data_IF_711104606886
#
_entry.id   IF_711104606886
#
_cell.length_a   1.000
_cell.length_b   1.000
_cell.length_c   1.000
_cell.angle_alpha   90.00
_cell.angle_beta   90.00
_cell.angle_gamma   90.00
#
_symmetry.space_group_name_H-M   'P 1'
#
loop_
_entity.id
_entity.type
_entity.pdbx_description
1 polymer ?
#
# COMPACT_ATOMS: atom_id res chain seq x y z
N UNK A 1 -8.93 2.31 -13.85
CA UNK A 1 -8.13 1.44 -14.46
C UNK A 1 -8.41 2.05 -16.03
N UNK A 2 -9.75 2.08 -16.96
CA UNK A 2 -10.23 2.14 -18.13
C UNK A 2 -9.96 3.64 -18.45
N UNK A 3 -9.68 4.62 -18.27
CA UNK A 3 -8.99 5.86 -18.71
C UNK A 3 -7.13 5.75 -18.81
N UNK A 4 -6.44 4.87 -18.07
CA UNK A 4 -5.47 4.69 -18.35
C UNK A 4 -5.59 3.60 -19.24
N UNK A 5 -5.75 2.37 -19.50
CA UNK A 5 -5.89 1.29 -20.44
C UNK A 5 -5.94 2.08 -22.01
N UNK A 6 -7.01 3.23 -21.93
CA UNK A 6 -7.59 3.90 -23.54
C UNK A 6 -6.16 4.82 -23.81
N UNK A 7 -5.58 5.10 -22.89
CA UNK A 7 -3.92 6.17 -23.21
C UNK A 7 -2.79 5.24 -23.72
N UNK A 8 -2.99 3.62 -23.45
CA UNK A 8 -1.85 2.79 -23.58
C UNK A 8 -2.13 2.50 -25.22
N UNK A 9 -1.02 2.72 -25.65
CA UNK A 9 -1.59 2.24 -27.28
C UNK A 9 -1.97 0.02 -27.40
N UNK A 10 -2.65 -0.05 -27.94
CA UNK A 10 -3.07 -1.79 -28.00
C UNK A 10 -1.59 -3.03 -27.95
N UNK A 11 -0.92 -2.54 -28.89
CA UNK A 11 0.29 -3.38 -29.21
C UNK A 11 1.25 -3.35 -27.80
N UNK A 12 0.83 -2.33 -26.49
CA UNK A 12 1.30 -2.64 -24.95
C UNK A 12 1.07 -3.76 -24.78
N UNK A 13 1.69 -3.64 -23.17
CA UNK A 13 0.85 -4.71 -22.10
C UNK A 13 -0.27 -3.58 -21.76
N UNK A 14 -1.26 -4.18 -21.35
CA UNK A 14 -2.68 -3.64 -20.60
C UNK A 14 -1.83 -2.86 -18.98
N UNK A 15 -2.09 -1.97 -19.08
CA UNK A 15 -1.39 -1.19 -17.30
C UNK A 15 -2.28 -1.92 -16.27
N UNK A 16 -1.04 -2.20 -15.30
CA UNK A 16 -0.74 -3.16 -14.02
C UNK A 16 -1.13 -1.95 -12.72
N UNK A 17 -1.72 -1.92 -11.69
CA UNK A 17 -1.84 -1.33 -10.65
C UNK A 17 -0.26 -1.52 -9.66
N UNK A 18 0.10 -2.95 -10.10
CA UNK A 18 1.19 -2.92 -9.33
C UNK A 18 2.35 -2.15 -10.03
N UNK A 19 2.66 -1.50 -10.83
CA UNK A 19 3.11 -0.63 -11.91
C UNK A 19 3.08 0.83 -10.70
N UNK A 20 2.31 1.32 -10.32
CA UNK A 20 2.20 2.28 -9.62
C UNK A 20 2.36 2.13 -7.56
N UNK A 21 2.90 0.95 -7.31
CA UNK A 21 3.17 0.73 -6.24
C UNK A 21 3.73 1.77 -5.47
N UNK A 22 3.35 2.51 -4.22
CA UNK A 22 4.12 2.93 -3.56
C UNK A 22 4.14 4.55 -4.05
N UNK A 23 3.33 5.10 -4.74
CA UNK A 23 2.32 5.97 -5.47
C UNK A 23 1.24 6.39 -5.88
N UNK A 24 0.37 5.38 -5.87
CA UNK A 24 -1.23 5.20 -5.79
C UNK A 24 -1.51 4.30 -4.96
N UNK A 25 -2.80 4.41 -4.43
CA UNK A 25 -3.82 3.10 -3.65
C UNK A 25 -4.97 3.33 -4.57
N UNK A 26 -4.89 1.89 -4.85
CA UNK A 26 -6.53 1.49 -4.46
C UNK A 26 -7.87 1.49 -3.96
N UNK A 27 -8.38 2.08 -4.11
CA UNK A 27 -9.58 2.51 -2.97
C UNK A 27 -10.81 2.23 -3.73
N UNK A 28 -11.89 1.79 -2.81
CA UNK A 28 -13.51 1.95 -2.93
C UNK A 28 -13.81 3.22 -2.57
N UNK A 29 -14.63 4.28 -3.37
CA UNK A 29 -15.01 4.87 -2.81
C UNK A 29 -16.27 5.08 -1.55
N UNK A 30 -16.03 5.87 -0.95
CA UNK A 30 -16.92 5.74 0.36
C UNK A 30 -18.52 5.88 -0.37
N UNK A 31 -19.12 4.46 0.25
CA UNK A 31 -20.29 4.59 0.07
C UNK A 31 -20.89 3.89 -1.56
N UNK A 32 -19.76 3.36 -1.72
CA UNK A 32 -20.06 2.33 -3.04
C UNK A 32 -20.94 1.18 -2.76
N UNK A 33 -21.58 0.62 -4.23
CA UNK A 33 -22.37 -0.17 -3.95
C UNK A 33 -21.52 -1.51 -4.33
N UNK A 34 -21.58 -2.63 -3.40
CA UNK A 34 -21.33 -3.88 -3.99
C UNK A 34 -20.42 -3.83 -5.49
N UNK A 35 -19.62 -4.44 -5.85
CA UNK A 35 -19.15 -4.37 -7.28
C UNK A 35 -18.70 -3.27 -7.73
N UNK A 36 -18.57 -2.47 -7.41
CA UNK A 36 -18.12 -1.44 -7.66
C UNK A 36 -16.35 -1.52 -8.24
N UNK A 37 -15.64 -0.96 -8.87
CA UNK A 37 -14.23 -0.50 -9.40
C UNK A 37 -13.61 -0.14 -8.56
N UNK A 38 -12.25 -0.26 -7.65
CA UNK A 38 -11.54 0.88 -7.16
C UNK A 38 -10.68 1.74 -8.08
N UNK A 39 -10.69 3.27 -7.52
CA UNK A 39 -10.07 3.83 -8.12
C UNK A 39 -8.77 4.01 -7.39
N UNK A 40 -8.00 4.33 -8.85
CA UNK A 40 -6.42 4.87 -8.10
C UNK A 40 -6.22 6.20 -7.71
N UNK A 41 -5.65 6.27 -6.69
CA UNK A 41 -5.92 7.77 -5.55
C UNK A 41 -4.35 8.00 -5.28
N UNK A 42 -4.09 9.20 -5.54
CA UNK A 42 -2.66 9.59 -5.79
C UNK A 42 -2.12 9.55 -3.85
N UNK A 43 -0.71 8.52 -4.08
CA UNK A 43 -0.10 8.47 -2.64
C UNK A 43 0.83 8.36 -2.62
N UNK A 44 1.90 9.04 -2.79
CA UNK A 44 3.45 8.40 -3.18
C UNK A 44 4.41 8.18 -1.45
N UNK A 45 5.30 7.60 -1.55
CA UNK A 45 6.01 7.27 -0.69
C UNK A 45 7.15 8.30 -0.23
N UNK A 46 7.65 8.78 -1.41
CA UNK A 46 7.83 10.19 -1.16
C UNK A 46 7.71 11.42 -0.33
N UNK A 47 6.52 11.26 -0.11
CA UNK A 47 5.41 12.41 0.63
C UNK A 47 5.51 11.55 2.01
N UNK A 48 5.82 10.69 2.45
CA UNK A 48 5.46 10.07 3.88
C UNK A 48 7.08 10.55 4.54
N UNK A 49 6.46 10.87 6.20
CA UNK A 49 7.77 11.14 7.01
C UNK A 49 8.92 9.99 7.12
N UNK A 50 9.66 10.47 7.09
CA UNK A 50 10.86 9.13 7.24
C UNK A 50 11.27 8.92 8.90
N UNK A 51 10.33 9.47 9.70
CA UNK A 51 10.30 8.68 11.12
C UNK A 51 9.27 7.40 11.01
N UNK A 52 10.14 6.59 11.35
CA UNK A 52 9.06 4.94 11.16
C UNK A 52 7.87 5.37 12.12
N UNK A 53 7.57 5.66 13.48
CA UNK A 53 6.63 5.93 13.65
C UNK A 53 5.82 6.59 13.36
N UNK A 54 5.85 7.99 13.06
CA UNK A 54 5.42 8.77 12.20
C UNK A 54 4.80 8.39 10.87
N UNK A 55 5.43 7.75 9.84
CA UNK A 55 5.20 7.15 8.77
C UNK A 55 4.27 6.16 9.01
N UNK A 56 4.14 4.85 9.81
CA UNK A 56 3.14 3.88 10.26
C UNK A 56 1.96 4.83 10.60
N UNK A 57 1.61 5.66 11.40
CA UNK A 57 0.68 6.87 11.40
C UNK A 57 0.01 7.52 10.42
N UNK A 58 1.03 7.70 9.64
CA UNK A 58 0.28 8.24 8.42
C UNK A 58 -0.59 6.97 7.31
N UNK A 59 0.61 5.72 7.46
CA UNK A 59 -0.20 4.69 7.04
C UNK A 59 -1.64 4.53 7.25
N UNK A 60 -1.23 3.99 8.85
CA UNK A 60 -2.64 3.94 9.31
C UNK A 60 -3.96 4.36 9.20
N UNK A 61 -3.64 5.95 9.58
CA UNK A 61 -5.09 7.03 9.27
C UNK A 61 -5.24 7.06 7.79
N UNK A 62 -4.78 6.43 6.49
CA UNK A 62 -4.64 5.99 5.22
C UNK A 62 -6.12 5.49 5.01
N UNK A 63 -5.66 4.19 5.78
CA UNK A 63 -5.63 2.93 5.33
C UNK A 63 -5.67 1.87 6.69
N UNK A 64 -6.62 1.39 7.66
CA UNK A 64 -6.44 0.98 8.60
C UNK A 64 -6.03 -0.04 8.54
N UNK A 65 -6.15 -0.98 8.02
CA UNK A 65 -5.61 -2.55 7.55
C UNK A 65 -4.77 -2.76 6.36
N UNK A 66 -3.63 -3.09 6.32
CA UNK A 66 -3.15 -3.02 4.91
C UNK A 66 -2.88 -4.70 5.04
N UNK A 67 -2.54 -5.32 3.68
CA UNK A 67 -1.57 -6.46 3.55
C UNK A 67 -0.22 -5.81 3.29
N UNK A 68 0.36 -6.76 3.65
CA UNK A 68 1.62 -6.78 3.68
C UNK A 68 2.52 -6.31 2.25
N UNK A 69 2.29 -6.94 1.18
CA UNK A 69 2.45 -7.14 -0.22
C UNK A 69 1.89 -5.26 -0.61
N UNK A 70 0.65 -4.38 -0.37
CA UNK A 70 0.54 -3.29 -0.52
C UNK A 70 0.96 -2.18 0.49
N UNK A 71 1.59 -2.95 1.27
CA UNK A 71 2.20 -1.63 2.23
C UNK A 71 3.99 -1.64 2.13
N UNK A 72 4.45 -2.64 1.80
CA UNK A 72 5.75 -3.27 1.47
C UNK A 72 6.92 -1.77 0.88
N UNK A 73 5.79 -1.30 -0.55
CA UNK A 73 6.30 -0.26 -0.87
C UNK A 73 6.52 0.88 -0.52
N UNK A 74 5.68 1.48 0.41
CA UNK A 74 5.62 2.33 1.13
C UNK A 74 6.65 2.55 2.39
N UNK A 75 7.48 1.32 3.06
CA UNK A 75 8.41 1.03 3.89
C UNK A 75 9.98 0.77 2.92
N UNK A 76 9.97 0.28 1.88
CA UNK A 76 10.85 0.08 1.32
C UNK A 76 12.42 1.05 1.08
N UNK A 77 12.22 2.28 1.24
CA UNK A 77 13.06 3.47 1.54
C UNK A 77 13.46 3.89 2.54
N UNK A 78 12.49 3.64 3.58
CA UNK A 78 12.27 4.12 4.79
C UNK A 78 12.92 2.28 5.73
N UNK A 79 13.29 1.32 4.65
CA UNK A 79 14.19 0.26 5.52
C UNK A 79 15.70 0.66 4.87
N UNK A 80 16.13 0.96 3.99
CA UNK A 80 16.91 1.19 3.19
C UNK A 80 18.08 2.47 4.39
N UNK A 81 16.65 3.48 4.46
CA UNK A 81 17.63 4.55 5.46
C UNK A 81 17.64 4.27 6.90
N UNK A 82 17.02 2.95 7.63
CA UNK A 82 16.97 3.02 9.16
C UNK A 82 17.98 2.35 9.40
N UNK A 83 19.42 2.18 8.86
CA UNK A 83 20.71 1.42 9.31
C UNK A 83 20.52 -0.12 8.92
N UNK A 84 19.87 -0.25 7.68
CA UNK A 84 19.79 -1.80 7.30
C UNK A 84 18.28 -2.35 8.06
N UNK A 85 17.16 -2.04 8.55
CA UNK A 85 16.33 -2.62 9.02
C UNK A 85 15.83 -3.20 7.82
N UNK A 86 15.31 -4.54 7.69
CA UNK A 86 14.53 -5.11 6.79
C UNK A 86 12.77 -4.43 7.36
N UNK A 87 12.21 -4.24 5.77
CA UNK A 87 10.49 -4.39 6.13
C UNK A 87 10.16 -4.80 7.51
N UNK A 88 10.42 -6.32 7.31
CA UNK A 88 9.54 -7.00 8.29
C UNK A 88 10.11 -6.78 9.78
N UNK A 89 11.67 -6.33 9.56
CA UNK A 89 11.53 -5.88 11.63
C UNK A 89 10.91 -4.52 11.62
N UNK A 90 10.41 -3.89 10.66
CA UNK A 90 9.67 -2.52 11.50
C UNK A 90 8.20 -2.92 11.03
N UNK A 91 7.82 -4.29 10.60
CA UNK A 91 6.60 -3.94 10.55
C UNK A 91 6.40 -4.86 12.21
N UNK A 92 7.45 -5.69 12.49
CA UNK A 92 7.07 -5.91 13.61
C UNK A 92 6.72 -5.11 15.00
N UNK A 93 7.63 -4.23 14.59
CA UNK A 93 7.96 -3.17 15.96
C UNK A 93 6.84 -1.84 16.06
N UNK A 94 6.53 -1.63 14.68
CA UNK A 94 5.46 -0.71 14.61
C UNK A 94 3.91 -1.06 13.91
N UNK A 95 3.77 -2.00 14.06
CA UNK A 95 2.55 -2.73 13.73
C UNK A 95 1.96 -3.47 14.46
N UNK A 96 0.79 -4.23 14.71
CA UNK A 96 0.08 -5.09 14.87
C UNK A 96 -0.20 -6.35 13.34
N UNK A 97 0.34 -7.36 13.40
CA UNK A 97 0.00 -8.62 12.22
C UNK A 97 -1.05 -9.17 12.89
N UNK A 98 -2.40 -9.39 12.33
CA UNK A 98 -3.27 -10.81 12.02
C UNK A 98 -3.59 -11.40 11.03
N UNK A 99 -3.80 -12.27 10.84
CA UNK A 99 -3.92 -13.63 10.30
C UNK A 99 -5.17 -14.18 10.67
N UNK A 100 -6.66 -14.03 10.02
CA UNK A 100 -7.94 -14.80 10.26
C UNK A 100 -7.51 -16.26 10.38
N UNK A 101 -7.25 -16.93 9.23
CA UNK A 101 -6.99 -18.64 8.97
C UNK A 101 -5.44 -18.74 7.69
N UNK A 102 -5.29 -19.85 8.62
CA UNK A 102 -3.75 -20.02 8.08
C UNK A 102 -3.28 -19.69 6.15
N UNK A 103 -4.48 -19.94 5.31
CA UNK A 103 -4.91 -19.73 3.86
C UNK A 103 -4.49 -17.96 3.75
N UNK A 104 -5.25 -17.49 4.48
CA UNK A 104 -5.73 -16.02 4.73
C UNK A 104 -4.19 -15.33 4.36
N UNK A 105 -4.20 -13.54 3.76
CA UNK A 105 -3.38 -12.77 3.61
C UNK A 105 -2.92 -12.25 4.81
N UNK A 106 -1.75 -12.16 5.69
CA UNK A 106 -0.91 -11.53 6.76
C UNK A 106 -1.54 -9.92 6.08
N UNK A 107 -2.63 -9.26 7.45
CA UNK A 107 -2.96 -8.08 7.88
C UNK A 107 -2.43 -7.12 8.69
N UNK A 108 -1.63 -6.49 8.38
CA UNK A 108 -1.27 -5.41 9.58
C UNK A 108 -2.04 -3.53 9.54
N UNK A 109 -1.86 -4.32 11.07
CA UNK A 109 -2.51 -2.36 11.49
C UNK A 109 -1.74 -1.86 12.64
N UNK A 110 -2.65 -0.64 13.28
CA UNK A 110 -1.85 0.17 14.32
C UNK A 110 -1.77 -0.68 15.25
N UNK A 111 -0.60 -0.20 16.09
CA UNK A 111 -0.44 -0.75 17.37
C UNK A 111 -0.97 -0.19 18.53
#
# INVERSE_FOLDING_TARGET
>A
MAAWGAAVPEEWAPPDAGLLAGEALEELPEGAPQGSEPVLVPFAERDLPLEPAARFAVLFQRRPRWERSAMEPYLAALASSAGGQTVEALLLRHARASQPSPDAPLMFSAR
#
